data_IF_762807043593
#
_entry.id   IF_762807043593
#
_cell.length_a   1.000
_cell.length_b   1.000
_cell.length_c   1.000
_cell.angle_alpha   90.00
_cell.angle_beta   90.00
_cell.angle_gamma   90.00
#
_symmetry.space_group_name_H-M   'P 1'
#
loop_
_entity.id
_entity.type
_entity.pdbx_description
1 polymer ?
#
# COMPACT_ATOMS: atom_id res chain seq x y z
N UNK A 1 20.05 16.93 12.59
CA UNK A 1 19.85 15.51 12.40
C UNK A 1 19.32 15.27 11.04
N UNK A 2 20.27 14.72 10.09
CA UNK A 2 19.93 14.33 8.56
C UNK A 2 19.29 14.15 7.73
N UNK A 3 18.16 14.66 7.32
CA UNK A 3 16.73 14.47 6.55
C UNK A 3 17.62 13.12 5.67
N UNK A 4 16.19 11.60 6.00
CA UNK A 4 16.12 10.86 5.33
C UNK A 4 15.63 11.24 4.13
N UNK A 5 16.53 11.17 3.42
CA UNK A 5 16.59 11.41 1.84
C UNK A 5 17.13 10.56 0.78
N UNK A 6 16.72 9.46 1.63
CA UNK A 6 16.90 8.01 0.61
C UNK A 6 16.41 8.19 -1.08
N UNK A 7 16.97 8.89 -1.90
CA UNK A 7 16.44 9.31 -3.27
C UNK A 7 15.34 8.65 -4.13
N UNK A 8 14.02 8.75 -4.14
CA UNK A 8 12.60 7.59 -4.59
C UNK A 8 12.86 7.99 -5.71
N UNK A 9 13.85 8.03 -6.53
CA UNK A 9 13.76 8.01 -8.18
C UNK A 9 14.13 7.53 -8.83
N UNK A 10 13.33 5.69 -8.59
CA UNK A 10 13.67 4.64 -9.47
C UNK A 10 12.59 4.79 -10.33
N UNK A 11 12.12 4.00 -11.42
CA UNK A 11 11.50 3.20 -12.69
C UNK A 11 10.44 3.01 -11.84
N UNK A 12 10.70 2.20 -10.71
CA UNK A 12 9.48 1.64 -9.99
C UNK A 12 8.23 2.45 -9.08
N UNK A 13 9.00 3.41 -8.89
CA UNK A 13 7.97 4.74 -8.12
C UNK A 13 7.47 5.32 -9.28
N UNK A 14 7.42 5.78 -10.43
CA UNK A 14 6.65 6.11 -11.72
C UNK A 14 5.95 5.38 -12.17
N UNK A 15 6.15 3.72 -12.11
CA UNK A 15 5.20 2.60 -12.78
C UNK A 15 3.85 2.66 -11.87
N UNK A 16 4.55 2.79 -10.03
CA UNK A 16 3.22 2.94 -9.04
C UNK A 16 2.45 3.86 -9.49
N UNK A 17 2.96 5.26 -9.08
CA UNK A 17 2.19 6.22 -9.46
C UNK A 17 1.64 6.45 -10.18
N UNK A 18 1.80 6.69 -11.80
CA UNK A 18 0.97 6.54 -13.21
C UNK A 18 0.13 5.74 -13.03
N UNK A 19 -0.06 4.37 -13.16
CA UNK A 19 -0.64 3.04 -13.26
C UNK A 19 -1.90 2.64 -12.23
N UNK A 20 -1.25 2.69 -10.85
CA UNK A 20 -2.17 2.03 -9.70
C UNK A 20 -3.36 3.47 -9.80
N UNK A 21 -2.58 4.58 -9.78
CA UNK A 21 -3.61 5.70 -9.45
C UNK A 21 -4.60 6.38 -10.30
N UNK A 22 -4.04 5.88 -11.84
CA UNK A 22 -5.58 6.66 -12.85
C UNK A 22 -6.37 5.38 -12.52
N UNK A 23 -5.81 4.28 -12.42
CA UNK A 23 -6.86 2.99 -12.02
C UNK A 23 -7.87 3.22 -11.30
N UNK A 24 -7.17 3.48 -9.91
CA UNK A 24 -7.88 3.83 -8.46
C UNK A 24 -8.73 4.99 -8.85
N UNK A 25 -8.27 6.01 -9.63
CA UNK A 25 -9.63 7.07 -9.38
C UNK A 25 -10.47 6.62 -10.20
N UNK A 26 -10.48 5.76 -11.48
CA UNK A 26 -11.25 5.47 -12.28
C UNK A 26 -12.22 4.32 -11.42
N UNK A 27 -11.42 3.41 -10.46
CA UNK A 27 -12.47 2.64 -9.44
C UNK A 27 -13.30 3.22 -9.06
N UNK A 28 -12.89 4.01 -7.82
CA UNK A 28 -13.77 4.96 -7.31
C UNK A 28 -14.67 5.69 -8.09
N UNK A 29 -14.62 6.16 -8.94
CA UNK A 29 -15.61 6.86 -9.90
C UNK A 29 -16.44 5.45 -10.30
N UNK A 30 -16.58 4.67 -10.46
CA UNK A 30 -17.30 3.40 -11.00
C UNK A 30 -17.76 2.76 -9.90
N UNK A 31 -17.69 2.67 -8.57
CA UNK A 31 -18.04 2.10 -7.08
C UNK A 31 -18.67 3.65 -6.64
N UNK A 32 -18.53 4.74 -7.10
CA UNK A 32 -19.64 5.95 -6.78
C UNK A 32 -20.76 5.89 -7.67
N UNK A 33 -20.90 5.95 -8.92
CA UNK A 33 -22.03 4.96 -9.64
C UNK A 33 -22.48 4.20 -9.56
N UNK A 34 -22.24 2.93 -9.28
CA UNK A 34 -23.14 1.72 -8.73
C UNK A 34 -23.49 2.05 -7.52
N UNK A 35 -22.66 2.64 -6.44
CA UNK A 35 -23.91 3.18 -5.36
C UNK A 35 -24.72 4.08 -5.48
N UNK A 36 -24.52 5.28 -6.93
CA UNK A 36 -25.37 6.53 -6.57
C UNK A 36 -26.81 5.89 -7.63
N UNK A 37 -26.54 4.61 -8.28
CA UNK A 37 -27.74 4.40 -9.15
C UNK A 37 -28.99 3.17 -8.43
N UNK A 38 -28.34 3.08 -6.88
CA UNK A 38 -29.36 2.21 -6.04
C UNK A 38 -30.05 3.36 -5.67
N UNK A 39 -29.68 4.57 -5.24
CA UNK A 39 -30.31 5.30 -4.61
C UNK A 39 -31.22 7.08 -5.18
N UNK A 40 -31.40 6.63 -6.47
CA UNK A 40 -32.57 7.24 -7.11
C UNK A 40 -33.54 6.72 -8.29
N UNK A 41 -33.70 5.59 -7.82
CA UNK A 41 -35.33 4.56 -8.41
C UNK A 41 -36.29 5.02 -6.90
N UNK A 42 -37.12 6.07 -7.15
CA UNK A 42 -38.48 6.40 -6.35
C UNK A 42 -39.00 7.38 -7.09
N UNK A 43 -39.64 7.16 -8.03
CA UNK A 43 -40.56 7.58 -9.06
C UNK A 43 -40.10 8.04 -10.78
N UNK A 44 -40.24 6.88 -11.16
CA UNK A 44 -40.66 7.22 -12.90
C UNK A 44 -41.26 5.50 -13.50
N UNK A 45 -42.47 5.73 -14.11
CA UNK A 45 -42.82 4.22 -14.70
C UNK A 45 -41.71 4.39 -15.49
N UNK A 46 -42.04 3.11 -16.18
CA UNK A 46 -41.74 2.69 -17.68
C UNK A 46 -41.22 2.90 -18.16
N UNK A 47 -39.84 2.28 -18.65
CA UNK A 47 -39.59 2.04 -20.06
C UNK A 47 -38.51 1.07 -19.74
N UNK A 48 -38.74 0.13 -20.51
CA UNK A 48 -37.87 -1.45 -20.06
C UNK A 48 -36.68 -1.44 -21.51
N UNK A 49 -35.65 -0.72 -20.74
CA UNK A 49 -34.09 -1.21 -21.57
C UNK A 49 -33.62 -1.90 -20.63
N UNK A 50 -33.90 -2.76 -20.91
CA UNK A 50 -33.07 -4.11 -20.90
C UNK A 50 -31.26 -4.22 -21.41
N UNK A 51 -30.87 -3.47 -20.17
CA UNK A 51 -29.16 -3.89 -20.54
C UNK A 51 -28.66 -5.27 -20.35
N UNK A 52 -28.24 -5.62 -21.54
CA UNK A 52 -28.02 -7.14 -21.39
C UNK A 52 -27.18 -7.54 -20.34
N UNK A 53 -27.67 -8.44 -19.50
CA UNK A 53 -26.96 -9.16 -18.56
C UNK A 53 -25.13 -9.62 -19.05
N UNK A 54 -24.32 -9.48 -18.84
CA UNK A 54 -23.08 -9.76 -18.77
C UNK A 54 -22.55 -11.45 -18.93
N UNK A 55 -22.38 -11.91 -20.32
CA UNK A 55 -22.88 -13.28 -20.77
C UNK A 55 -21.38 -13.83 -20.05
N UNK A 56 -21.70 -15.56 -19.05
CA UNK A 56 -21.01 -15.94 -18.76
C UNK A 56 -19.82 -16.28 -18.59
N UNK A 57 -19.61 -16.07 -20.24
CA UNK A 57 -18.05 -15.79 -20.68
C UNK A 57 -16.90 -14.43 -20.44
N UNK A 58 -18.08 -13.64 -19.91
CA UNK A 58 -17.41 -12.09 -19.65
C UNK A 58 -16.70 -12.04 -18.08
N UNK A 59 -18.03 -13.05 -17.29
CA UNK A 59 -17.58 -13.14 -15.94
C UNK A 59 -16.39 -14.26 -15.54
N UNK A 60 -16.21 -15.11 -16.16
CA UNK A 60 -15.34 -16.21 -16.50
C UNK A 60 -13.76 -15.58 -16.90
N UNK A 61 -13.91 -14.75 -18.16
CA UNK A 61 -12.19 -13.93 -18.70
C UNK A 61 -12.12 -12.93 -17.43
N UNK A 62 -12.80 -12.08 -16.64
CA UNK A 62 -12.84 -11.16 -15.96
C UNK A 62 -11.77 -11.81 -14.56
N UNK A 63 -12.62 -12.96 -14.17
CA UNK A 63 -11.83 -13.89 -12.68
C UNK A 63 -10.74 -14.45 -13.37
N UNK A 64 -10.45 -14.81 -14.52
CA UNK A 64 -9.16 -15.17 -14.77
C UNK A 64 -7.85 -14.60 -15.19
N UNK A 65 -8.58 -13.22 -15.73
CA UNK A 65 -7.75 -11.84 -15.46
C UNK A 65 -7.16 -11.46 -13.96
N UNK A 66 -8.50 -11.57 -13.22
CA UNK A 66 -7.74 -11.13 -11.65
C UNK A 66 -6.94 -12.14 -10.98
N UNK A 67 -7.47 -13.59 -11.44
CA UNK A 67 -6.49 -14.79 -10.40
C UNK A 67 -4.85 -14.53 -11.25
N UNK A 68 -4.88 -13.89 -12.68
CA UNK A 68 -3.40 -14.12 -13.35
C UNK A 68 -2.72 -12.61 -12.76
N UNK A 69 -3.57 -11.42 -12.23
CA UNK A 69 -2.77 -10.45 -11.34
C UNK A 69 -2.48 -10.62 -10.15
N UNK A 70 -3.39 -11.48 -9.37
CA UNK A 70 -2.78 -11.69 -8.11
C UNK A 70 -1.64 -12.96 -8.30
N UNK A 71 -1.56 -13.89 -9.01
CA UNK A 71 -0.32 -14.59 -9.36
C UNK A 71 1.03 -14.24 -9.66
N UNK A 72 0.58 -12.48 -10.62
CA UNK A 72 1.73 -11.74 -11.13
C UNK A 72 2.39 -10.87 -9.85
N UNK A 73 1.22 -10.91 -8.58
CA UNK A 73 1.88 -9.92 -7.64
C UNK A 73 2.47 -10.15 -5.99
N UNK A 74 2.27 -12.00 -6.38
CA UNK A 74 3.43 -12.57 -5.43
C UNK A 74 4.44 -13.25 -6.05
N UNK A 75 5.59 -13.34 -4.78
CA UNK A 75 7.51 -13.62 -5.51
C UNK A 75 7.95 -14.85 -4.37
N UNK A 76 8.67 -15.64 -5.03
CA UNK A 76 9.40 -16.23 -4.49
C UNK A 76 10.76 -15.68 -3.76
N UNK A 77 11.06 -15.92 -2.16
CA UNK A 77 12.18 -14.86 -1.47
C UNK A 77 13.26 -15.69 -2.08
N UNK A 78 14.44 -15.10 -2.32
CA UNK A 78 15.70 -15.22 -2.29
C UNK A 78 16.37 -16.00 -1.35
N UNK A 79 15.64 -15.85 0.31
CA UNK A 79 15.77 -16.65 0.85
C UNK A 79 16.70 -15.81 2.00
N UNK A 80 16.63 -14.33 1.39
CA UNK A 80 17.28 -14.07 2.39
C UNK A 80 17.39 -11.94 2.38
N UNK A 81 17.28 -11.18 3.38
CA UNK A 81 17.02 -9.43 3.45
C UNK A 81 17.98 -9.32 2.61
N UNK A 82 17.01 -8.48 1.24
CA UNK A 82 18.04 -7.95 0.54
C UNK A 82 17.99 -6.18 0.82
N UNK A 83 17.32 -5.63 1.64
CA UNK A 83 16.91 -3.99 2.11
C UNK A 83 17.90 -4.19 3.39
N UNK A 84 17.65 -4.98 4.12
CA UNK A 84 17.85 -5.12 5.89
C UNK A 84 20.02 -4.43 5.63
N UNK A 85 20.76 -4.84 5.41
CA UNK A 85 22.12 -4.40 5.17
C UNK A 85 22.59 -3.12 4.56
N UNK A 86 21.83 -3.04 3.53
CA UNK A 86 21.57 -1.40 3.18
C UNK A 86 21.01 -0.54 4.31
N UNK A 87 20.13 -0.53 5.04
CA UNK A 87 19.14 0.43 5.92
C UNK A 87 20.31 0.06 7.31
N UNK A 88 20.84 -1.04 7.36
CA UNK A 88 21.72 -1.24 8.81
C UNK A 88 23.15 0.00 8.53
N UNK A 89 23.51 -0.30 7.14
CA UNK A 89 24.91 0.79 6.56
C UNK A 89 24.54 1.92 6.66
N UNK A 90 23.11 2.36 6.44
CA UNK A 90 22.85 3.75 6.12
C UNK A 90 22.32 4.28 7.44
N UNK A 91 21.97 3.71 8.08
CA UNK A 91 21.53 4.02 9.92
C UNK A 91 22.65 4.09 11.01
N UNK A 92 23.24 3.06 10.88
CA UNK A 92 24.06 2.74 11.74
C UNK A 92 25.80 3.28 11.29
N UNK A 93 26.45 4.21 12.77
CA UNK A 93 27.97 4.57 12.75
C UNK A 93 28.62 3.73 13.28
N UNK A 94 28.57 2.68 13.83
CA UNK A 94 29.23 2.50 15.09
C UNK A 94 28.76 0.45 14.70
N UNK A 95 29.30 -0.23 15.26
CA UNK A 95 29.05 -1.79 15.26
C UNK A 95 27.92 -2.04 16.18
N UNK A 96 27.55 -1.16 17.31
CA UNK A 96 26.98 -1.36 18.15
C UNK A 96 25.47 -0.54 17.54
N UNK A 97 25.24 0.13 17.03
CA UNK A 97 24.64 1.07 16.20
C UNK A 97 23.74 -0.10 15.01
N UNK A 98 24.79 -0.72 14.58
CA UNK A 98 24.41 -1.45 13.39
C UNK A 98 23.93 -2.90 13.72
N UNK A 99 24.50 -3.60 15.21
CA UNK A 99 23.74 -4.61 15.46
C UNK A 99 22.21 -4.09 16.30
N UNK A 100 21.92 -3.13 16.77
CA UNK A 100 20.70 -2.36 17.23
C UNK A 100 19.72 -2.09 15.56
N UNK A 101 19.72 -1.60 14.92
CA UNK A 101 19.40 -1.21 13.97
C UNK A 101 18.78 -2.77 13.22
N UNK A 102 19.83 -3.35 13.01
CA UNK A 102 19.21 -4.94 12.66
C UNK A 102 18.28 -5.71 12.90
N UNK A 103 18.63 -5.33 14.31
CA UNK A 103 17.60 -6.05 15.09
C UNK A 103 16.07 -5.62 14.82
N UNK A 104 16.13 -4.21 15.01
CA UNK A 104 14.78 -3.31 14.75
C UNK A 104 14.31 -4.11 13.56
N UNK A 105 14.97 -3.60 12.42
CA UNK A 105 14.49 -4.10 11.28
C UNK A 105 14.33 -6.06 10.81
N UNK A 106 15.20 -6.65 11.82
CA UNK A 106 14.71 -7.74 11.56
C UNK A 106 13.21 -8.28 12.83
N UNK A 107 12.70 -7.22 13.66
CA UNK A 107 11.98 -7.50 14.14
C UNK A 107 10.66 -7.36 13.29
N UNK A 108 10.85 -5.94 12.79
CA UNK A 108 9.77 -5.45 12.02
C UNK A 108 9.61 -6.36 10.80
N UNK A 109 10.26 -7.21 10.17
CA UNK A 109 9.63 -7.77 9.26
C UNK A 109 9.08 -9.03 9.34
N UNK A 110 9.60 -9.55 10.85
CA UNK A 110 8.80 -10.58 11.56
C UNK A 110 7.72 -10.20 11.17
N UNK A 111 7.39 -9.20 12.59
CA UNK A 111 6.00 -8.88 13.02
C UNK A 111 4.80 -9.08 11.24
N UNK A 112 5.33 -7.90 10.44
CA UNK A 112 4.93 -8.04 9.36
C UNK A 112 4.51 -9.05 8.42
N UNK A 113 5.41 -10.38 7.95
CA UNK A 113 5.35 -11.41 7.83
C UNK A 113 4.38 -12.11 8.37
N UNK A 114 4.42 -11.88 10.03
CA UNK A 114 3.20 -13.12 10.43
C UNK A 114 2.10 -12.10 9.89
N UNK A 115 1.89 -11.31 10.13
CA UNK A 115 0.54 -10.63 10.21
C UNK A 115 -0.05 -11.10 8.82
N UNK A 116 1.00 -11.19 7.28
CA UNK A 116 1.11 -11.21 5.98
C UNK A 116 0.86 -12.71 6.21
N UNK A 117 1.04 -13.22 6.59
CA UNK A 117 0.90 -15.35 7.03
C UNK A 117 -0.58 -15.48 7.63
N UNK A 118 -0.77 -14.73 8.80
CA UNK A 118 -2.66 -14.64 9.29
C UNK A 118 -3.45 -14.75 8.32
N UNK A 119 -3.03 -13.34 7.22
CA UNK A 119 -3.73 -13.12 6.26
C UNK A 119 -4.25 -13.58 5.21
N UNK A 120 -3.03 -15.13 4.73
CA UNK A 120 -2.86 -15.83 3.83
C UNK A 120 -2.53 -14.91 2.54
N UNK A 121 -1.72 -13.62 2.87
CA UNK A 121 -1.06 -13.22 2.21
C UNK A 121 0.57 -13.26 2.11
N UNK A 122 1.09 -14.32 2.65
CA UNK A 122 2.85 -14.26 2.24
C UNK A 122 3.70 -13.63 0.70
N UNK A 123 4.47 -13.04 0.94
CA UNK A 123 5.16 -12.70 -0.52
C UNK A 123 4.04 -12.03 -1.14
N UNK A 124 3.52 -11.00 -0.76
CA UNK A 124 2.26 -10.17 -1.64
C UNK A 124 2.79 -9.02 -1.88
N UNK A 125 3.28 -8.54 -2.91
CA UNK A 125 3.67 -7.16 -3.53
C UNK A 125 2.14 -6.19 -3.12
N UNK A 126 1.15 -6.34 -3.41
CA UNK A 126 -0.28 -5.43 -2.91
C UNK A 126 -0.25 -5.78 -1.74
N UNK A 127 0.13 -6.38 -0.81
CA UNK A 127 -0.41 -6.35 0.34
C UNK A 127 0.49 -5.78 1.47
N UNK A 128 1.69 -5.34 0.46
CA UNK A 128 2.64 -4.41 1.32
C UNK A 128 2.52 -3.17 0.95
N UNK A 129 2.14 -2.95 -0.55
CA UNK A 129 1.46 -1.69 -0.92
C UNK A 129 0.16 -1.14 -0.12
N UNK A 130 -0.48 -2.20 0.42
CA UNK A 130 -1.73 -2.11 1.38
C UNK A 130 -0.93 -1.67 2.66
N UNK A 131 -0.24 -2.38 2.61
CA UNK A 131 -0.09 -1.59 4.41
C UNK A 131 1.05 -0.47 4.74
N UNK A 132 1.90 -0.31 3.76
CA UNK A 132 2.59 1.40 3.01
C UNK A 132 1.35 2.09 3.17
N UNK A 133 0.15 2.13 2.46
CA UNK A 133 -0.59 3.40 1.78
C UNK A 133 -1.47 3.47 3.37
N UNK A 134 -1.99 2.54 3.84
CA UNK A 134 -2.73 2.46 4.90
C UNK A 134 -1.55 2.86 6.22
N UNK A 135 -1.06 2.72 6.56
CA UNK A 135 0.00 2.80 7.77
C UNK A 135 0.63 4.52 7.70
N UNK A 136 0.79 4.66 6.61
CA UNK A 136 1.60 6.27 6.32
C UNK A 136 0.60 7.26 6.63
N UNK A 137 -0.63 6.75 5.66
CA UNK A 137 -1.93 7.74 6.34
C UNK A 137 -2.55 7.92 7.53
N UNK A 138 -2.64 6.70 8.26
CA UNK A 138 -2.51 6.42 10.01
C UNK A 138 -1.91 7.28 10.40
N UNK A 139 -0.81 7.14 10.42
CA UNK A 139 0.51 7.73 10.88
C UNK A 139 0.33 9.69 10.55
N UNK A 140 0.35 9.53 9.42
CA UNK A 140 0.29 11.79 9.05
C UNK A 140 -0.97 11.97 9.62
N UNK A 141 -1.87 11.34 9.91
CA UNK A 141 -3.33 11.75 10.42
C UNK A 141 -3.42 11.98 11.95
N UNK A 142 -2.49 11.15 12.11
CA UNK A 142 -2.74 10.91 14.06
C UNK A 142 -4.10 9.58 14.27
N UNK A 143 -4.89 8.72 13.81
CA UNK A 143 -5.46 7.95 13.37
C UNK A 143 -4.87 6.53 14.31
N UNK A 144 -6.51 5.98 14.61
CA UNK A 144 -5.79 4.75 15.08
C UNK A 144 -5.31 3.78 14.25
N UNK A 145 -4.73 2.81 14.61
CA UNK A 145 -4.26 1.56 13.38
C UNK A 145 -5.23 0.91 12.83
N UNK A 146 -5.25 0.88 11.13
CA UNK A 146 -5.92 0.08 10.81
C UNK A 146 -6.50 -1.74 11.19
N UNK A 147 -7.78 -1.78 11.07
CA UNK A 147 -7.82 -3.42 11.28
C UNK A 147 -7.69 -4.35 10.16
N UNK A 148 -7.52 -5.64 10.28
CA UNK A 148 -6.41 -6.87 8.98
C UNK A 148 -8.15 -6.41 8.35
N UNK A 149 -8.92 -6.22 8.50
CA UNK A 149 -9.95 -6.14 7.24
C UNK A 149 -9.66 -5.37 6.14
N UNK A 150 -9.13 -3.98 6.56
CA UNK A 150 -9.21 -3.19 5.99
C UNK A 150 -7.85 -3.01 5.29
N UNK A 151 -6.85 -3.78 5.33
CA UNK A 151 -5.59 -4.16 4.47
C UNK A 151 -5.65 -5.02 3.71
N UNK A 152 -6.70 -5.74 3.59
CA UNK A 152 -7.59 -6.58 2.84
C UNK A 152 -7.79 -6.46 1.59
N UNK A 153 -8.99 -5.42 2.14
CA UNK A 153 -9.80 -4.50 1.31
C UNK A 153 -9.06 -3.56 0.30
N UNK A 154 -7.75 -2.92 0.96
CA UNK A 154 -7.08 -2.15 0.33
C UNK A 154 -6.38 -2.79 -1.07
N UNK A 155 -5.85 -4.09 -0.67
CA UNK A 155 -5.12 -4.92 -1.36
C UNK A 155 -5.83 -5.51 -2.25
N UNK A 156 -7.10 -5.46 -2.65
CA UNK A 156 -7.94 -6.39 -3.35
C UNK A 156 -8.19 -5.14 -4.17
N UNK A 157 -8.75 -3.95 -4.08
CA UNK A 157 -8.16 -2.70 -4.75
C UNK A 157 -7.28 -2.28 -5.62
N UNK A 158 -5.50 -2.54 -4.84
CA UNK A 158 -4.52 -2.80 -5.57
C UNK A 158 -4.38 -3.48 -6.58
N UNK A 159 -4.68 -4.56 -6.07
CA UNK A 159 -4.74 -5.93 -7.35
C UNK A 159 -5.61 -5.38 -8.55
N UNK A 160 -6.56 -5.10 -8.08
CA UNK A 160 -8.10 -4.75 -9.50
C UNK A 160 -7.63 -3.96 -10.11
N UNK A 161 -6.43 -3.05 -9.74
CA UNK A 161 -6.15 -1.71 -10.37
C UNK A 161 -4.82 -2.00 -10.92
N UNK A 162 -3.53 -3.22 -10.65
CA UNK A 162 -2.47 -3.92 -11.50
C UNK A 162 -3.09 -4.61 -12.23
N UNK A 163 -4.10 -5.38 -12.07
CA UNK A 163 -4.15 -6.37 -13.31
C UNK A 163 -4.70 -5.94 -14.85
N UNK A 164 -4.79 -4.43 -14.86
CA UNK A 164 -5.16 -3.58 -15.98
C UNK A 164 -3.44 -3.38 -16.74
N UNK A 165 -2.32 -3.79 -15.77
CA UNK A 165 -1.12 -3.34 -16.03
C UNK A 165 0.23 -4.77 -16.01
N UNK A 166 0.47 -4.99 -17.05
CA UNK A 166 1.40 -6.09 -17.21
C UNK A 166 2.87 -5.79 -16.59
N UNK A 167 3.60 -4.61 -16.32
CA UNK A 167 4.67 -4.15 -15.68
C UNK A 167 5.14 -5.38 -15.06
N UNK A 168 4.24 -5.38 -13.65
CA UNK A 168 4.73 -6.42 -12.02
C UNK A 168 4.78 -7.66 -13.10
N UNK A 169 3.54 -8.23 -14.08
CA UNK A 169 4.39 -9.84 -14.20
C UNK A 169 5.70 -9.58 -15.31
N UNK A 170 6.26 -8.70 -15.66
CA UNK A 170 7.28 -8.66 -16.22
C UNK A 170 8.62 -8.66 -14.77
N UNK A 171 8.39 -8.03 -13.55
CA UNK A 171 9.53 -8.05 -12.50
C UNK A 171 9.87 -9.51 -12.53
N UNK A 172 10.85 -9.61 -12.06
CA UNK A 172 11.31 -10.84 -11.44
C UNK A 172 11.15 -11.21 -10.28
N UNK A 173 11.26 -12.14 -9.26
CA UNK A 173 11.15 -12.25 -7.57
C UNK A 173 11.91 -11.67 -6.83
N UNK A 174 13.10 -11.46 -7.19
CA UNK A 174 14.17 -10.64 -6.93
C UNK A 174 14.09 -8.90 -6.88
N UNK A 175 13.01 -8.70 -8.16
CA UNK A 175 12.56 -7.12 -7.97
C UNK A 175 11.40 -6.41 -6.90
N UNK A 176 10.72 -7.68 -7.06
CA UNK A 176 9.12 -8.01 -6.38
C UNK A 176 9.74 -7.82 -4.82
N UNK A 177 10.69 -8.40 -4.55
CA UNK A 177 11.26 -8.35 -3.31
C UNK A 177 11.83 -7.30 -2.96
N UNK A 178 12.68 -6.80 -3.20
CA UNK A 178 13.53 -5.48 -2.85
C UNK A 178 11.83 -4.39 -2.84
N UNK A 179 11.31 -4.35 -4.39
CA UNK A 179 10.10 -3.22 -3.49
C UNK A 179 9.42 -3.50 -2.24
N UNK A 180 9.33 -5.05 -2.13
CA UNK A 180 7.79 -5.14 -1.10
C UNK A 180 9.03 -5.36 0.25
N UNK A 181 10.41 -5.55 0.38
CA UNK A 181 10.91 -4.82 1.58
C UNK A 181 11.14 -3.56 1.85
N UNK A 182 11.49 -2.31 0.45
CA UNK A 182 11.33 -0.86 0.73
C UNK A 182 10.27 -0.83 1.53
N UNK A 183 8.90 -1.09 0.77
CA UNK A 183 7.57 -0.66 1.31
C UNK A 183 7.42 -0.73 3.02
N UNK A 184 7.82 -1.94 3.03
CA UNK A 184 7.15 -2.61 4.56
C UNK A 184 8.54 -1.96 5.65
N UNK A 185 9.64 -1.72 5.19
CA UNK A 185 10.95 -1.18 6.44
C UNK A 185 10.34 0.45 5.98
N UNK A 186 10.11 1.05 5.12
CA UNK A 186 10.08 2.72 5.17
C UNK A 186 8.64 3.20 5.79
N UNK A 187 8.10 2.35 6.13
CA UNK A 187 6.52 2.58 6.35
C UNK A 187 6.54 1.90 7.91
N UNK A 188 7.16 0.53 7.94
CA UNK A 188 7.59 0.21 9.92
C UNK A 188 8.24 0.83 10.58
N UNK A 189 9.42 1.47 9.98
CA UNK A 189 10.41 2.07 10.96
C UNK A 189 9.63 3.51 11.17
N UNK A 190 9.03 4.51 9.97
CA UNK A 190 8.27 5.41 10.16
C UNK A 190 6.84 5.06 11.60
N UNK A 191 6.68 3.93 11.36
CA UNK A 191 5.41 3.74 12.36
C UNK A 191 5.73 3.13 13.93
N UNK A 192 7.01 2.14 13.86
CA UNK A 192 7.68 2.26 15.30
C UNK A 192 7.84 3.71 16.08
N UNK A 193 8.51 4.26 15.43
CA UNK A 193 9.18 5.05 16.17
C UNK A 193 8.17 6.33 16.29
N UNK A 194 7.10 6.39 15.58
CA UNK A 194 6.21 7.34 15.19
C UNK A 194 5.22 6.68 17.28
N UNK A 195 5.22 5.34 17.16
CA UNK A 195 4.22 4.63 18.50
C UNK A 195 5.28 4.72 19.88
N UNK A 196 6.93 4.96 19.30
CA UNK A 196 7.55 4.79 20.57
C UNK A 196 7.38 6.35 21.40
N UNK A 197 7.47 7.81 20.03
CA UNK A 197 7.59 8.91 20.52
C UNK A 197 6.23 9.32 21.59
N UNK A 198 4.69 8.73 20.95
CA UNK A 198 3.63 8.71 21.57
C UNK A 198 3.72 8.16 22.86
N UNK A 199 4.55 6.79 23.28
CA UNK A 199 4.50 6.22 24.67
C UNK A 199 5.36 7.14 25.60
N UNK A 200 5.88 7.64 25.09
CA UNK A 200 7.07 8.53 25.65
C UNK A 200 6.70 9.92 25.80
N UNK A 201 5.60 10.54 25.44
CA UNK A 201 5.11 11.53 25.41
C UNK A 201 6.09 13.15 24.77
N UNK A 202 7.09 12.10 23.22
CA UNK A 202 7.71 13.06 22.25
C UNK A 202 6.69 13.42 21.85
N UNK A 203 6.32 14.82 21.48
CA UNK A 203 5.11 15.09 21.06
C UNK A 203 6.05 15.66 19.36
N UNK A 204 7.56 16.35 19.84
CA UNK A 204 8.36 16.83 18.62
C UNK A 204 8.62 15.43 17.38
N UNK A 205 8.97 14.38 18.26
CA UNK A 205 9.20 13.17 17.24
C UNK A 205 8.37 12.90 16.99
N UNK A 206 7.01 12.74 17.41
CA UNK A 206 5.77 12.13 16.81
C UNK A 206 5.09 12.62 15.49
N UNK A 207 5.58 14.68 16.14
CA UNK A 207 5.46 15.34 14.65
C UNK A 207 6.49 15.14 13.76
N UNK A 208 7.44 14.86 13.86
CA UNK A 208 8.58 14.35 12.59
C UNK A 208 8.15 13.32 11.79
N UNK A 209 7.83 11.89 12.75
CA UNK A 209 7.24 11.33 11.96
C UNK A 209 5.73 10.72 11.26
N UNK A 210 5.08 12.03 11.93
CA UNK A 210 3.78 12.41 10.68
C UNK A 210 3.83 13.14 9.55
N UNK A 211 5.32 14.03 9.64
CA UNK A 211 5.65 14.57 8.37
C UNK A 211 6.43 13.75 7.29
N UNK A 212 7.02 12.92 8.06
CA UNK A 212 7.97 11.51 7.31
C UNK A 212 7.09 10.63 6.89
N UNK A 213 6.18 10.27 7.00
CA UNK A 213 4.67 9.19 6.55
C UNK A 213 3.83 10.06 5.43
N UNK A 214 3.83 11.71 5.49
CA UNK A 214 3.30 12.39 4.33
C UNK A 214 4.31 12.56 3.43
N UNK A 215 5.53 12.84 3.65
CA UNK A 215 6.87 11.96 2.20
C UNK A 215 6.51 11.10 1.68
N UNK A 216 6.86 9.60 2.58
CA UNK A 216 6.46 8.63 1.98
C UNK A 216 5.20 8.51 0.85
N UNK A 217 4.20 8.95 1.47
CA UNK A 217 2.60 9.09 0.55
C UNK A 217 3.60 9.74 -0.32
N UNK A 218 3.85 11.03 -0.70
CA UNK A 218 4.19 11.57 -1.34
C UNK A 218 4.86 11.19 -2.64
N UNK A 219 5.92 10.59 -1.90
CA UNK A 219 7.16 9.89 -2.76
C UNK A 219 6.52 8.54 -3.74
N UNK A 220 5.64 7.70 -3.20
CA UNK A 220 5.40 6.40 -3.75
C UNK A 220 3.86 7.24 -4.70
N UNK A 221 3.02 7.74 -4.37
CA UNK A 221 1.76 8.52 -4.86
C UNK A 221 1.21 10.08 -6.16
N UNK A 222 2.71 10.64 -5.47
CA UNK A 222 2.58 12.06 -6.03
C UNK A 222 1.89 12.53 -5.56
N UNK A 223 0.53 12.05 -5.63
CA UNK A 223 -0.42 12.82 -4.40
C UNK A 223 -0.40 13.64 -2.88
N UNK A 224 -0.87 14.77 -2.95
CA UNK A 224 -0.37 15.47 -1.26
C UNK A 224 -0.97 14.56 -0.65
N UNK A 225 -0.55 14.31 0.55
CA UNK A 225 -1.03 13.83 1.72
C UNK A 225 -1.78 14.34 2.32
N UNK A 226 -2.42 15.49 2.07
CA UNK A 226 -3.27 16.18 2.96
C UNK A 226 -4.45 15.78 1.93
N UNK A 227 -4.34 15.24 0.95
CA UNK A 227 -5.83 15.02 0.06
C UNK A 227 -6.10 13.19 0.56
N UNK A 228 -4.95 12.32 0.69
CA UNK A 228 -5.34 10.95 0.78
C UNK A 228 -5.89 10.97 2.42
N UNK A 229 -7.22 9.72 2.38
CA UNK A 229 -7.54 9.77 3.73
C UNK A 229 -7.74 8.04 3.87
N UNK A 230 -7.52 7.56 4.73
CA UNK A 230 -8.13 6.28 5.20
C UNK A 230 -8.40 6.21 6.13
N UNK A 231 -9.89 5.45 5.96
CA UNK A 231 -11.22 5.47 6.84
C UNK A 231 -11.77 4.37 6.83
N UNK A 232 -12.65 4.26 7.91
CA UNK A 232 -13.37 2.49 7.84
C UNK A 232 -14.15 2.27 6.61
N UNK A 233 -14.46 3.08 5.85
CA UNK A 233 -15.36 3.34 4.23
C UNK A 233 -13.84 3.11 3.04
N UNK A 234 -12.80 2.77 3.74
CA UNK A 234 -11.48 2.33 3.13
C UNK A 234 -10.44 3.68 2.65
N UNK A 235 -9.53 3.81 1.54
CA UNK A 235 -8.86 4.86 1.13
C UNK A 235 -9.42 5.90 0.31
N UNK A 236 -9.51 7.06 0.18
CA UNK A 236 -10.02 7.79 -0.38
C UNK A 236 -8.82 8.95 -0.49
N UNK A 237 -9.30 9.59 -1.77
CA UNK A 237 -8.22 10.93 -2.31
C UNK A 237 -9.49 12.13 -2.62
N UNK A 238 -9.35 13.26 -1.79
CA UNK A 238 -10.03 14.67 -2.14
C UNK A 238 -9.77 15.39 -3.33
N UNK A 239 -10.84 15.90 -4.21
CA UNK A 239 -10.93 17.00 -5.36
C UNK A 239 -9.81 17.76 -5.14
N UNK A 240 -9.01 18.22 -5.87
CA UNK A 240 -7.94 19.80 -6.23
C UNK A 240 -9.04 21.15 -5.69
#
# INVERSE_FOLDING_TARGET
MGAFGVPYNNPVSATLSTNVWNNWVYYQLQQKKAHGSQGSAAGASAASSSAPAPSKGESQAAQKRARAAEASLQFHPTGTRLLTPKLVDAIGKTQAQKDQVSAIVAALFQEFDKQAMKLGKPNDLAFALSYFLAQNATVYRGKPDPKDEQFVQLRETIVFAMAQNQSFAKMTDRQKQEMHEMLVSYTGLVYLTYQDAKKRGDAENAKAMRELAGLNLKAITHIDPARINFTEQGFTIKPQ
#
